data_IF_404587502059
#
_entry.id   IF_404587502059
#
_cell.length_a   1.000
_cell.length_b   1.000
_cell.length_c   1.000
_cell.angle_alpha   90.00
_cell.angle_beta   90.00
_cell.angle_gamma   90.00
#
_symmetry.space_group_name_H-M   'P 1'
#
loop_
_entity.id
_entity.type
_entity.pdbx_description
1 polymer ?
#
# COMPACT_ATOMS: atom_id res chain seq x y z
N UNK A 1 -5.40 29.61 -15.70
CA UNK A 1 -4.94 28.72 -14.64
C UNK A 1 -4.08 28.01 -14.60
N UNK A 2 -2.88 28.02 -14.80
CA UNK A 2 -1.68 27.27 -14.87
C UNK A 2 -1.54 26.59 -13.84
N UNK A 3 -1.74 24.99 -13.62
CA UNK A 3 -1.92 24.55 -12.11
C UNK A 3 -0.62 24.68 -11.55
N UNK A 4 -1.07 25.12 -10.29
CA UNK A 4 -0.15 24.81 -8.58
C UNK A 4 0.42 23.81 -8.71
N UNK A 5 -0.14 22.85 -8.98
CA UNK A 5 -0.06 21.28 -8.86
C UNK A 5 1.30 20.86 -10.17
N UNK A 6 2.15 21.38 -9.90
CA UNK A 6 3.52 21.05 -10.42
C UNK A 6 4.24 20.53 -8.88
N UNK A 7 3.23 20.10 -7.96
CA UNK A 7 3.89 19.77 -6.70
C UNK A 7 4.92 18.63 -7.38
N UNK A 8 6.32 18.76 -6.59
CA UNK A 8 7.73 17.95 -6.71
C UNK A 8 7.30 16.64 -7.38
N UNK A 9 7.22 15.70 -8.10
CA UNK A 9 7.24 14.19 -7.94
C UNK A 9 7.63 13.92 -6.98
N UNK A 10 9.03 14.00 -6.40
CA UNK A 10 9.84 13.67 -5.27
C UNK A 10 8.77 13.49 -3.89
N UNK A 11 7.72 14.72 -3.46
CA UNK A 11 7.20 14.66 -2.02
C UNK A 11 6.17 13.74 -2.43
N UNK A 12 4.98 13.65 -3.83
CA UNK A 12 4.45 12.74 -4.02
C UNK A 12 4.89 11.29 -3.81
N UNK A 13 6.14 11.29 -3.97
CA UNK A 13 6.86 9.65 -4.10
C UNK A 13 7.17 9.35 -2.69
N UNK A 14 7.45 10.46 -1.55
CA UNK A 14 7.74 10.00 -0.37
C UNK A 14 6.76 10.04 0.44
N UNK A 15 5.92 10.69 0.52
CA UNK A 15 4.27 10.29 0.91
C UNK A 15 3.81 9.21 0.59
N UNK A 16 3.78 8.80 -1.00
CA UNK A 16 3.26 7.59 -0.92
C UNK A 16 4.18 5.93 -0.15
N UNK A 17 5.38 6.39 -0.42
CA UNK A 17 6.20 5.24 0.02
C UNK A 17 6.15 5.06 1.42
N UNK A 18 6.39 6.56 2.19
CA UNK A 18 5.86 6.40 3.55
C UNK A 18 4.79 6.62 4.36
N UNK A 19 3.34 6.44 3.43
CA UNK A 19 1.85 6.03 4.07
C UNK A 19 1.45 5.76 5.10
N UNK A 20 2.20 4.37 5.16
CA UNK A 20 2.03 3.68 6.44
C UNK A 20 2.44 4.21 7.71
N UNK A 21 3.80 4.38 8.08
CA UNK A 21 4.37 5.70 8.58
C UNK A 21 3.53 6.94 9.04
N UNK A 22 3.17 7.53 8.11
CA UNK A 22 2.82 9.15 7.94
C UNK A 22 1.20 8.78 8.67
N UNK A 23 0.28 7.71 8.47
CA UNK A 23 -1.08 7.25 8.72
C UNK A 23 -0.50 7.23 10.16
N UNK A 24 0.30 6.06 10.95
CA UNK A 24 0.30 5.78 12.29
C UNK A 24 0.97 7.22 13.12
N UNK A 25 1.81 8.20 12.79
CA UNK A 25 2.36 9.22 13.44
C UNK A 25 0.97 10.61 13.22
N UNK A 26 0.31 10.52 12.02
CA UNK A 26 -0.80 11.23 12.55
C UNK A 26 -2.13 10.78 13.24
N UNK A 27 -2.47 9.38 13.44
CA UNK A 27 -3.78 9.21 14.20
C UNK A 27 -3.11 9.17 15.79
N UNK A 28 -1.52 8.69 16.02
CA UNK A 28 -1.14 8.70 17.68
C UNK A 28 -1.03 10.14 17.95
N UNK A 29 -0.62 10.92 16.81
CA UNK A 29 -0.75 13.08 17.29
C UNK A 29 -1.99 13.18 17.71
N UNK A 30 -2.98 12.48 16.86
CA UNK A 30 -4.60 13.27 16.83
C UNK A 30 -5.03 12.06 18.35
N UNK A 31 -4.67 11.02 18.88
CA UNK A 31 -5.20 10.26 19.95
C UNK A 31 -4.04 11.26 20.99
N UNK A 32 -3.42 11.62 20.77
CA UNK A 32 -2.21 12.70 21.97
C UNK A 32 -3.18 13.68 21.97
N UNK A 33 -3.82 14.65 21.48
CA UNK A 33 -4.43 15.82 20.81
C UNK A 33 -6.22 15.71 21.56
N UNK A 34 -6.66 14.40 21.28
CA UNK A 34 -7.76 14.05 22.15
C UNK A 34 -7.89 13.62 23.54
N UNK A 35 -6.66 13.40 23.98
CA UNK A 35 -6.57 12.94 25.36
C UNK A 35 -6.01 14.25 26.07
N UNK A 36 -5.10 14.79 25.47
CA UNK A 36 -4.31 16.03 26.67
C UNK A 36 -4.98 17.09 26.50
N UNK A 37 -6.07 17.31 25.72
CA UNK A 37 -7.09 18.65 25.71
C UNK A 37 -8.59 17.90 26.40
N UNK A 38 -8.51 16.48 26.99
CA UNK A 38 -10.12 15.97 27.88
C UNK A 38 -10.12 16.98 29.16
N UNK A 39 -10.33 18.34 29.15
CA UNK A 39 -10.20 19.13 29.85
C UNK A 39 -11.75 19.47 30.60
N UNK A 40 -12.47 18.61 32.15
CA UNK A 40 -13.76 18.95 32.67
C UNK A 40 -14.25 20.39 32.08
N UNK A 41 -15.36 20.73 31.41
CA UNK A 41 -15.81 21.85 31.32
C UNK A 41 -15.51 22.71 30.52
N UNK A 42 -14.69 22.26 29.22
CA UNK A 42 -13.85 22.59 28.28
C UNK A 42 -13.87 21.46 26.77
N UNK A 43 -14.71 22.53 26.24
CA UNK A 43 -14.75 21.56 24.43
C UNK A 43 -13.24 21.14 24.47
N UNK A 44 -12.99 19.83 23.94
CA UNK A 44 -12.11 19.24 23.51
C UNK A 44 -11.57 19.59 22.24
N UNK A 45 -10.22 19.80 22.23
CA UNK A 45 -9.55 20.88 20.78
C UNK A 45 -9.93 19.87 19.44
N UNK A 46 -10.27 18.11 19.46
CA UNK A 46 -10.62 17.89 18.04
C UNK A 46 -11.71 17.05 18.48
N UNK A 47 -12.62 17.32 17.72
CA UNK A 47 -13.93 16.22 17.57
C UNK A 47 -13.53 15.03 16.90
N UNK A 48 -14.63 13.75 17.04
CA UNK A 48 -14.52 12.55 15.89
C UNK A 48 -14.45 13.07 14.73
N UNK A 49 -15.57 14.08 14.41
CA UNK A 49 -15.53 14.37 12.92
C UNK A 49 -14.16 14.73 12.67
N UNK A 50 -13.57 15.85 13.30
CA UNK A 50 -12.80 16.77 12.79
C UNK A 50 -11.45 15.55 12.80
N UNK A 51 -10.87 14.45 14.28
CA UNK A 51 -9.98 13.76 13.71
C UNK A 51 -10.49 12.72 12.09
N UNK A 52 -11.73 12.17 11.49
CA UNK A 52 -11.76 11.57 10.50
C UNK A 52 -11.38 12.45 9.68
N UNK A 53 -11.73 13.80 9.37
CA UNK A 53 -11.25 14.58 7.95
C UNK A 53 -9.81 14.83 8.12
N UNK A 54 -9.24 14.85 9.07
CA UNK A 54 -7.85 14.92 9.32
C UNK A 54 -7.33 13.79 8.67
N UNK A 55 -7.66 12.08 8.76
CA UNK A 55 -7.12 11.13 8.13
C UNK A 55 -7.71 10.96 6.48
N UNK A 56 -8.76 11.64 6.37
CA UNK A 56 -9.48 11.89 4.88
C UNK A 56 -8.32 12.89 3.97
N UNK A 57 -7.91 13.48 5.06
CA UNK A 57 -7.04 14.93 3.92
C UNK A 57 -5.55 14.24 3.56
N UNK A 58 -5.22 12.52 4.03
CA UNK A 58 -4.03 12.28 3.72
C UNK A 58 -4.55 10.87 3.10
N UNK A 59 -5.72 10.22 2.80
CA UNK A 59 -6.57 9.36 1.85
C UNK A 59 -6.09 9.61 0.42
N UNK A 60 -5.63 10.56 -0.61
CA UNK A 60 -4.85 10.24 -1.73
C UNK A 60 -3.57 9.92 -1.50
N UNK A 61 -3.02 9.41 -0.92
CA UNK A 61 -1.65 9.03 -0.22
C UNK A 61 -1.52 7.31 -0.34
N UNK A 62 -3.03 6.79 0.65
CA UNK A 62 -3.25 5.44 0.79
C UNK A 62 -3.74 5.19 -0.58
N UNK A 63 -4.14 5.47 -1.76
CA UNK A 63 -4.70 5.27 -2.91
C UNK A 63 -3.52 5.11 -3.76
N UNK A 64 -2.54 5.86 -3.45
CA UNK A 64 -1.05 5.91 -4.61
C UNK A 64 -0.43 4.88 -4.06
N UNK A 65 -0.65 4.43 -2.54
CA UNK A 65 0.35 3.45 -1.69
C UNK A 65 -0.11 1.96 -2.20
N UNK A 66 -1.32 1.73 -2.63
CA UNK A 66 -1.74 0.67 -3.03
C UNK A 66 -1.52 0.08 -4.18
N UNK A 67 -2.14 1.38 -5.01
CA UNK A 67 -1.67 1.02 -6.90
C UNK A 67 0.17 0.88 -6.92
N UNK A 68 1.15 1.49 -6.00
CA UNK A 68 2.37 0.99 -5.96
C UNK A 68 2.90 -0.07 -5.37
N UNK A 69 2.22 -0.41 -4.58
CA UNK A 69 2.26 -2.11 -4.20
C UNK A 69 1.67 -2.95 -5.41
N UNK A 70 0.51 -2.51 -5.86
CA UNK A 70 0.01 -3.45 -6.78
C UNK A 70 0.91 -3.63 -8.18
N UNK A 71 1.34 -2.88 -8.54
CA UNK A 71 2.03 -2.25 -9.50
C UNK A 71 3.81 -3.03 -9.58
N UNK A 72 4.21 -2.73 -8.85
CA UNK A 72 5.66 -3.43 -7.83
C UNK A 72 5.38 -5.10 -7.57
N UNK A 73 4.37 -5.51 -7.14
CA UNK A 73 4.14 -6.94 -7.12
C UNK A 73 4.47 -7.82 -8.36
N UNK A 74 2.96 -6.76 -9.41
CA UNK A 74 2.82 -7.62 -10.66
C UNK A 74 3.61 -7.44 -11.80
N UNK A 75 4.53 -6.16 -11.63
CA UNK A 75 5.82 -6.39 -12.17
C UNK A 75 6.53 -6.93 -12.12
N UNK A 76 6.99 -7.27 -10.97
CA UNK A 76 7.45 -8.39 -10.58
C UNK A 76 7.44 -10.07 -10.98
N UNK A 77 5.86 -10.51 -10.97
CA UNK A 77 4.92 -11.44 -11.16
C UNK A 77 5.63 -11.41 -12.87
N UNK A 78 5.21 -10.39 -13.54
CA UNK A 78 5.37 -10.30 -14.79
C UNK A 78 6.93 -10.31 -15.58
N UNK A 79 7.47 -10.00 -14.54
CA UNK A 79 9.37 -9.93 -15.16
C UNK A 79 9.60 -11.75 -14.88
N UNK A 80 9.05 -12.87 -14.11
CA UNK A 80 9.13 -13.63 -13.55
C UNK A 80 8.81 -14.25 -14.38
N UNK A 81 7.73 -14.76 -15.02
CA UNK A 81 6.94 -15.01 -16.13
C UNK A 81 7.37 -14.38 -17.27
N UNK A 82 8.41 -14.86 -18.04
CA UNK A 82 8.66 -13.98 -18.68
C UNK A 82 8.02 -14.14 -20.39
N UNK A 83 6.74 -13.98 -20.57
CA UNK A 83 6.19 -13.81 -21.65
C UNK A 83 6.65 -14.16 -23.27
N UNK A 84 7.55 -14.53 -23.50
CA UNK A 84 8.26 -14.25 -25.08
C UNK A 84 8.85 -16.14 -24.32
N UNK A 85 8.87 -16.72 -23.38
CA UNK A 85 9.98 -17.99 -23.44
C UNK A 85 8.53 -18.82 -23.27
N UNK A 86 7.65 -19.23 -24.14
CA UNK A 86 6.74 -20.37 -23.33
C UNK A 86 8.00 -21.27 -23.08
N UNK A 87 6.81 -22.35 -22.09
CA UNK A 87 7.74 -23.33 -21.48
C UNK A 87 8.75 -23.64 -20.85
N UNK A 88 8.81 -22.22 -20.08
CA UNK A 88 10.42 -22.35 -19.20
C UNK A 88 9.22 -21.68 -17.94
N UNK A 89 9.44 -22.89 -17.22
CA UNK A 89 8.80 -22.92 -15.73
C UNK A 89 9.83 -21.76 -14.41
N UNK A 90 9.40 -21.04 -13.63
CA UNK A 90 10.03 -20.24 -12.86
C UNK A 90 10.68 -20.88 -12.20
N UNK A 91 12.20 -21.35 -11.80
CA UNK A 91 12.62 -21.47 -10.43
C UNK A 91 12.24 -21.54 -9.33
N UNK A 92 12.69 -22.20 -8.24
CA UNK A 92 12.49 -21.63 -7.06
C UNK A 92 12.91 -20.29 -6.26
N UNK A 93 14.15 -19.96 -6.39
CA UNK A 93 14.35 -18.68 -6.55
C UNK A 93 13.74 -17.62 -7.11
N UNK A 94 13.36 -17.45 -8.08
CA UNK A 94 12.28 -17.07 -8.36
C UNK A 94 10.46 -17.00 -7.75
N UNK A 95 10.38 -17.38 -7.32
CA UNK A 95 9.63 -18.22 -6.49
C UNK A 95 9.37 -17.32 -4.93
N UNK A 96 10.58 -17.92 -4.71
CA UNK A 96 11.22 -16.76 -3.22
C UNK A 96 11.15 -16.03 -3.53
N UNK A 97 11.65 -15.19 -4.39
CA UNK A 97 11.46 -13.30 -4.48
C UNK A 97 10.17 -13.21 -3.98
N UNK A 98 9.24 -13.54 -5.20
CA UNK A 98 7.61 -13.21 -4.84
C UNK A 98 7.74 -13.47 -3.39
N UNK A 99 7.72 -14.17 -2.77
CA UNK A 99 7.50 -14.58 -1.98
C UNK A 99 7.73 -13.47 -0.71
N UNK A 100 8.96 -13.21 -0.82
CA UNK A 100 9.94 -12.39 0.13
C UNK A 100 9.26 -10.65 -0.45
N UNK A 101 9.10 -10.09 -1.57
CA UNK A 101 8.31 -9.11 -1.65
C UNK A 101 6.50 -9.20 -1.15
N UNK A 102 6.40 -10.02 -1.35
CA UNK A 102 4.64 -10.30 -0.28
C UNK A 102 4.94 -9.85 1.28
N UNK A 103 6.01 -10.48 1.75
CA UNK A 103 6.14 -10.30 3.03
C UNK A 103 6.52 -9.11 3.45
N UNK A 104 7.62 -8.14 2.28
CA UNK A 104 7.75 -6.59 2.62
C UNK A 104 6.73 -6.00 2.59
N UNK A 105 5.88 -6.24 2.10
CA UNK A 105 4.71 -5.52 1.68
C UNK A 105 3.45 -5.04 3.23
N UNK A 106 3.36 -6.91 3.54
CA UNK A 106 2.10 -7.13 4.93
C UNK A 106 3.15 -6.62 5.99
N UNK A 107 4.41 -6.66 5.95
CA UNK A 107 5.39 -6.14 6.96
C UNK A 107 5.57 -4.29 7.42
N UNK A 108 5.02 -4.04 6.13
CA UNK A 108 5.27 -2.39 5.81
C UNK A 108 3.66 -1.76 6.44
N UNK A 109 2.87 -2.85 6.68
CA UNK A 109 1.04 -2.19 7.65
C UNK A 109 0.82 -2.40 8.14
N UNK A 110 1.59 -3.85 9.05
CA UNK A 110 1.01 -4.83 9.93
C UNK A 110 0.68 -4.03 11.37
N UNK A 111 1.01 -2.74 11.57
CA UNK A 111 0.47 -1.80 12.61
C UNK A 111 -1.07 -1.47 12.73
N UNK A 112 -1.39 -1.17 11.44
CA UNK A 112 -2.43 -0.78 10.98
C UNK A 112 -3.94 -1.91 10.35
N UNK A 113 -4.77 -2.50 11.14
CA UNK A 113 -5.23 -3.34 10.78
C UNK A 113 -5.94 -3.22 9.41
N UNK A 114 -6.93 -2.07 9.19
CA UNK A 114 -7.48 -1.33 7.81
C UNK A 114 -6.56 -1.04 6.80
N UNK A 115 -5.45 -0.68 7.10
CA UNK A 115 -4.26 -0.80 5.85
C UNK A 115 -3.70 -2.43 5.22
N UNK A 116 -3.80 -2.97 6.55
CA UNK A 116 -3.30 -4.00 6.50
C UNK A 116 -4.34 -4.78 5.74
N UNK A 117 -5.83 -4.90 5.90
CA UNK A 117 -6.98 -5.11 4.78
C UNK A 117 -6.79 -4.81 3.69
N UNK A 118 -6.34 -3.72 3.32
CA UNK A 118 -6.12 -2.75 1.96
C UNK A 118 -5.45 -3.85 1.35
N UNK A 119 -3.88 -3.92 1.60
CA UNK A 119 -2.67 -4.48 1.36
C UNK A 119 -3.06 -5.88 0.67
N UNK A 120 -3.81 -6.87 1.37
CA UNK A 120 -3.85 -7.56 1.64
C UNK A 120 -5.18 -7.92 0.25
N UNK A 121 -5.51 -7.12 -0.26
CA UNK A 121 -6.54 -7.35 -1.39
C UNK A 121 -5.64 -6.93 -2.20
N UNK A 122 -4.84 -6.45 -2.59
CA UNK A 122 -3.72 -5.89 -3.69
C UNK A 122 -2.97 -7.24 -3.54
N UNK A 123 -2.42 -8.21 -3.09
CA UNK A 123 -1.71 -8.91 -2.93
C UNK A 123 -2.62 -9.89 -3.34
N UNK A 124 -4.15 -10.25 -3.03
CA UNK A 124 -4.70 -11.33 -3.94
C UNK A 124 -5.16 -11.32 -4.98
N UNK A 125 -5.36 -9.98 -5.39
CA UNK A 125 -5.13 -9.63 -7.12
C UNK A 125 -4.09 -9.70 -7.78
N UNK A 126 -3.09 -9.98 -7.25
CA UNK A 126 -1.35 -10.06 -7.31
C UNK A 126 -1.07 -12.04 -7.44
N UNK A 127 -1.90 -12.89 -6.72
CA UNK A 127 -1.93 -14.36 -6.82
C UNK A 127 -2.59 -14.66 -7.71
N UNK A 128 -4.02 -14.16 -8.22
CA UNK A 128 -4.80 -14.45 -9.63
C UNK A 128 -4.22 -14.20 -10.35
N UNK A 129 -3.18 -13.35 -10.76
CA UNK A 129 -2.40 -13.06 -11.96
C UNK A 129 -1.20 -13.67 -12.01
N UNK A 130 -0.40 -14.26 -10.85
CA UNK A 130 0.51 -15.33 -10.52
C UNK A 130 -0.29 -16.31 -10.91
N UNK A 131 -1.38 -16.89 -10.71
CA UNK A 131 -1.87 -18.48 -11.28
C UNK A 131 -2.05 -18.11 -13.08
N UNK A 132 -2.59 -16.93 -13.38
CA UNK A 132 -3.46 -17.02 -14.94
C UNK A 132 -1.67 -17.01 -15.64
N UNK A 133 -0.54 -16.79 -15.08
CA UNK A 133 0.68 -16.67 -15.49
C UNK A 133 1.78 -18.16 -15.53
N UNK A 134 0.97 -19.05 -14.52
CA UNK A 134 1.27 -20.09 -14.08
C UNK A 134 0.82 -20.99 -15.20
N UNK A 135 -0.84 -21.16 -15.28
CA UNK A 135 -1.49 -21.88 -16.29
C UNK A 135 -0.89 -21.43 -17.48
N UNK A 136 -0.80 -20.32 -18.69
CA UNK A 136 -0.44 -20.15 -19.80
C UNK A 136 1.17 -20.74 -19.67
N UNK A 137 2.16 -20.68 -19.07
CA UNK A 137 3.17 -21.49 -19.07
C UNK A 137 3.16 -22.95 -19.12
N UNK A 138 1.95 -23.07 -18.53
CA UNK A 138 2.16 -25.20 -17.86
C UNK A 138 1.35 -25.54 -18.99
N UNK A 139 -0.07 -24.81 -19.80
CA UNK A 139 -0.96 -25.40 -20.80
C UNK A 139 0.09 -25.50 -22.46
N UNK A 140 1.07 -25.84 -22.56
CA UNK A 140 1.63 -25.87 -23.77
C UNK A 140 1.40 -27.40 -23.89
N UNK A 141 0.40 -27.96 -23.70
CA UNK A 141 0.02 -29.53 -24.41
C UNK A 141 -0.83 -29.60 -25.93
#
# INVERSE_FOLDING_TARGET
>A
MKSVFTASSFVKEIFTTGYPKLLSTIENLLERISRDTDVKGVPPALTLEGKEQMIAAIEIFQTAFLGFCLSRLSDLVNSVFNMSSRGTVPSKEHISRIISCIQEEVEAVQLDARLTLLVLREISNVLLLLAERAEYQGGAL
#
